data_IF_670117995788
#
_entry.id   IF_670117995788
#
_cell.length_a   1.000
_cell.length_b   1.000
_cell.length_c   1.000
_cell.angle_alpha   90.00
_cell.angle_beta   90.00
_cell.angle_gamma   90.00
#
_symmetry.space_group_name_H-M   'P 1'
#
loop_
_entity.id
_entity.type
_entity.pdbx_description
1 polymer ?
#
# COMPACT_ATOMS: atom_id res chain seq x y z
N UNK A 1 -12.27 -14.67 -4.89
CA UNK A 1 -11.00 -14.44 -3.82
C UNK A 1 -11.32 -14.26 -2.51
N UNK A 2 -10.48 -14.57 -1.40
CA UNK A 2 -10.90 -14.92 -0.22
C UNK A 2 -11.39 -13.26 0.23
N UNK A 3 -12.69 -12.61 1.28
CA UNK A 3 -12.55 -11.50 1.45
C UNK A 3 -11.22 -11.49 2.76
N UNK A 4 -10.62 -10.07 2.47
CA UNK A 4 -10.31 -9.96 3.97
C UNK A 4 -10.85 -10.04 5.25
N UNK A 5 -10.39 -10.66 5.79
CA UNK A 5 -10.97 -10.79 7.69
C UNK A 5 -10.41 -10.00 8.82
N UNK A 6 -9.04 -9.45 7.95
CA UNK A 6 -8.39 -8.94 9.35
C UNK A 6 -8.13 -7.01 8.90
N UNK A 7 -8.73 -6.67 10.03
CA UNK A 7 -9.62 -5.12 10.24
C UNK A 7 -8.45 -4.63 9.97
N UNK A 8 -8.24 -3.20 9.83
CA UNK A 8 -7.23 -2.67 10.16
C UNK A 8 -7.23 -1.56 11.17
N UNK A 9 -6.51 -1.78 12.00
CA UNK A 9 -6.66 -0.81 13.81
C UNK A 9 -5.68 -0.07 13.55
N UNK A 10 -6.30 1.31 13.98
CA UNK A 10 -5.58 3.02 14.20
C UNK A 10 -4.16 2.01 14.96
N UNK A 11 -3.00 2.58 14.82
CA UNK A 11 -1.51 2.72 15.44
C UNK A 11 -0.81 1.59 15.35
N UNK A 12 -1.64 0.54 14.59
CA UNK A 12 -0.71 -0.41 14.38
C UNK A 12 -0.43 -0.61 12.94
N UNK A 13 0.53 -1.42 12.55
CA UNK A 13 1.35 -1.71 11.54
C UNK A 13 1.33 -2.79 10.49
N UNK A 14 1.12 -2.48 9.49
CA UNK A 14 1.02 -3.76 8.16
C UNK A 14 1.86 -3.82 7.16
N UNK A 15 2.19 -5.00 6.99
CA UNK A 15 2.87 -4.95 5.44
C UNK A 15 1.70 -5.46 4.16
N UNK A 16 1.58 -4.03 3.19
CA UNK A 16 0.62 -4.37 2.34
C UNK A 16 1.69 -4.46 1.13
N UNK A 17 0.95 -5.59 -0.03
CA UNK A 17 1.83 -5.92 -0.94
C UNK A 17 0.53 -6.34 -2.02
N UNK A 18 1.76 -6.57 -3.06
CA UNK A 18 0.18 -6.94 -4.01
C UNK A 18 1.54 -7.54 -5.48
N UNK A 19 1.07 -8.13 -6.51
CA UNK A 19 2.00 -8.51 -7.52
C UNK A 19 1.27 -8.29 -8.77
N UNK A 20 1.85 -8.40 -10.17
CA UNK A 20 1.15 -8.30 -11.12
C UNK A 20 0.86 -9.96 -11.73
N UNK A 21 -0.22 -9.64 -12.16
CA UNK A 21 -1.45 -11.02 -12.86
C UNK A 21 -0.50 -11.65 -13.90
N UNK A 22 -0.74 -12.91 -13.31
CA UNK A 22 0.77 -14.07 -13.92
C UNK A 22 1.99 -13.46 -14.28
N UNK A 23 2.30 -12.69 -13.15
CA UNK A 23 3.56 -12.45 -12.75
C UNK A 23 4.21 -11.25 -13.66
N UNK A 24 3.26 -11.03 -14.23
CA UNK A 24 3.82 -9.46 -15.88
C UNK A 24 4.55 -8.46 -14.73
N UNK A 25 4.82 -8.14 -15.51
CA UNK A 25 5.32 -6.62 -14.91
C UNK A 25 4.39 -5.26 -14.64
N UNK A 26 4.47 -4.60 -13.39
CA UNK A 26 3.44 -3.70 -13.35
C UNK A 26 4.52 -2.42 -13.13
N UNK A 27 5.49 -2.09 -12.92
CA UNK A 27 6.32 -1.14 -13.44
C UNK A 27 7.18 -1.08 -14.63
N UNK A 28 6.51 -0.81 -15.71
CA UNK A 28 7.65 -1.12 -17.20
C UNK A 28 8.38 0.12 -17.33
N UNK A 29 8.66 1.36 -16.61
CA UNK A 29 9.35 2.53 -17.17
C UNK A 29 9.90 3.25 -15.66
N UNK A 30 10.66 4.43 -16.04
CA UNK A 30 10.80 5.00 -14.45
C UNK A 30 9.19 5.46 -14.01
N UNK A 31 8.85 6.30 -15.00
CA UNK A 31 8.05 7.36 -14.70
C UNK A 31 6.44 6.46 -14.00
N UNK A 32 6.68 5.36 -14.14
CA UNK A 32 5.46 4.43 -13.44
C UNK A 32 6.07 4.12 -11.95
N UNK A 33 7.22 4.44 -11.53
CA UNK A 33 7.50 4.40 -10.27
C UNK A 33 7.22 5.47 -9.38
N UNK A 34 7.60 6.58 -10.42
CA UNK A 34 7.19 7.99 -9.79
C UNK A 34 5.64 8.12 -9.89
N UNK A 35 4.93 7.69 -10.63
CA UNK A 35 3.38 8.03 -10.79
C UNK A 35 2.91 6.86 -9.37
N UNK A 36 3.23 5.66 -9.50
CA UNK A 36 2.92 4.85 -8.39
C UNK A 36 3.18 5.52 -6.98
N UNK A 37 4.43 6.07 -6.74
CA UNK A 37 4.77 6.68 -5.07
C UNK A 37 3.49 8.25 -5.28
N UNK A 38 3.76 8.89 -6.36
CA UNK A 38 2.61 9.89 -6.17
C UNK A 38 1.39 9.47 -5.54
N UNK A 39 0.90 8.76 -6.36
CA UNK A 39 -0.32 7.62 -6.25
C UNK A 39 -0.85 7.37 -4.47
N UNK A 40 0.57 6.99 -4.05
CA UNK A 40 0.67 6.50 -2.48
C UNK A 40 -0.12 7.96 -1.65
N UNK A 41 0.84 8.83 -1.80
CA UNK A 41 0.49 9.92 -1.30
C UNK A 41 -0.81 10.75 -1.58
N UNK A 42 -1.05 10.81 -2.90
CA UNK A 42 -2.65 11.76 -2.93
C UNK A 42 -3.92 10.75 -2.49
N UNK A 43 -4.01 9.28 -2.16
CA UNK A 43 -4.89 8.26 -2.25
C UNK A 43 -4.31 7.72 -0.54
N UNK A 44 -3.56 7.61 0.26
CA UNK A 44 -3.34 6.85 1.57
C UNK A 44 -3.23 8.27 2.39
N UNK A 45 -3.19 9.26 1.93
CA UNK A 45 -2.45 10.74 3.12
C UNK A 45 -3.76 10.70 4.31
N UNK A 46 -3.19 10.93 5.25
CA UNK A 46 -3.71 11.15 6.50
C UNK A 46 -4.92 9.52 6.97
N UNK A 47 -4.55 8.65 5.90
CA UNK A 47 -5.09 7.30 6.53
C UNK A 47 -3.75 6.37 7.20
N UNK A 48 -2.36 6.42 6.50
CA UNK A 48 -1.68 5.29 6.70
C UNK A 48 -0.13 6.47 6.69
N UNK A 49 1.14 6.28 7.38
CA UNK A 49 1.98 6.65 7.50
C UNK A 49 2.57 5.09 6.31
N UNK A 50 3.08 5.99 5.35
CA UNK A 50 4.52 4.68 4.65
C UNK A 50 5.83 5.18 5.20
N UNK A 51 6.29 3.93 5.96
CA UNK A 51 7.48 3.49 6.83
C UNK A 51 8.53 3.40 6.24
N UNK A 52 8.46 2.12 4.87
CA UNK A 52 8.99 2.14 4.09
C UNK A 52 8.33 1.28 3.10
N UNK A 53 9.58 1.31 2.18
CA UNK A 53 8.39 0.38 0.59
C UNK A 53 9.56 0.10 -0.10
N UNK A 54 9.56 -1.32 -1.27
CA UNK A 54 10.12 -1.49 -2.16
C UNK A 54 9.10 -1.53 -3.24
N UNK A 55 9.67 -1.49 -4.40
CA UNK A 55 9.13 -1.02 -5.72
C UNK A 55 9.37 -1.95 -6.52
N UNK A 56 9.35 -3.26 -6.79
CA UNK A 56 9.78 -4.22 -7.53
C UNK A 56 9.35 -4.52 -9.46
N UNK A 57 9.72 -4.36 -10.27
CA UNK A 57 9.13 -4.75 -11.52
C UNK A 57 8.03 -5.28 -11.87
N UNK A 58 7.89 -6.27 -10.80
CA UNK A 58 6.36 -7.54 -10.76
C UNK A 58 5.37 -7.10 -9.83
N UNK A 59 6.07 -6.57 -8.72
CA UNK A 59 5.23 -6.74 -7.53
C UNK A 59 5.81 -5.68 -6.84
N UNK A 60 4.82 -5.12 -5.58
CA UNK A 60 5.06 -4.44 -4.49
C UNK A 60 5.50 -4.23 -3.24
N UNK A 61 6.19 -3.43 -2.21
CA UNK A 61 6.15 -3.79 -0.75
C UNK A 61 5.71 -2.58 -0.24
N UNK A 62 5.16 -2.19 0.81
CA UNK A 62 4.77 -0.73 1.57
C UNK A 62 4.74 -1.67 3.27
N UNK A 63 5.52 -1.07 4.06
CA UNK A 63 5.13 -1.04 5.54
C UNK A 63 4.31 -0.02 5.74
N UNK A 64 3.58 -0.15 6.43
CA UNK A 64 2.52 1.21 6.81
C UNK A 64 2.02 1.04 8.42
N UNK A 65 1.95 1.84 8.92
CA UNK A 65 1.07 2.50 10.15
C UNK A 65 -0.24 3.07 9.81
N UNK A 66 -1.06 2.61 9.95
CA UNK A 66 -2.72 2.95 10.02
C UNK A 66 -3.28 4.17 11.23
N UNK A 67 -2.84 5.44 10.96
CA UNK A 67 -3.38 6.62 11.08
C UNK A 67 -4.34 6.96 12.22
N UNK A 68 -4.24 6.94 13.30
CA UNK A 68 -5.62 7.23 14.39
C UNK A 68 -5.69 8.81 13.91
N UNK A 69 -7.78 8.32 14.12
CA UNK A 69 -7.92 10.03 14.04
C UNK A 69 -7.75 10.56 15.15
N UNK A 70 -7.46 12.05 15.15
CA UNK A 70 -7.61 12.97 16.33
C UNK A 70 -8.79 13.19 16.37
N UNK A 71 -9.54 13.05 17.80
CA UNK A 71 -10.59 12.60 18.19
C UNK A 71 -10.63 14.12 18.15
N UNK A 72 -11.91 14.77 17.07
CA UNK A 72 -12.54 16.06 17.40
C UNK A 72 -13.26 15.92 18.21
N UNK A 73 -14.16 16.79 19.19
CA UNK A 73 -15.72 16.73 19.78
C UNK A 73 -16.48 15.94 19.82
N UNK A 74 -16.69 16.01 18.72
CA UNK A 74 -17.63 14.84 17.47
C UNK A 74 -17.37 13.57 17.75
N UNK A 75 -15.64 13.19 18.35
CA UNK A 75 -15.80 11.59 17.78
C UNK A 75 -15.87 10.80 19.37
N UNK A 76 -16.52 11.64 19.88
CA UNK A 76 -15.79 11.35 21.82
C UNK A 76 -17.03 10.59 21.90
N UNK A 77 -18.21 9.87 21.32
CA UNK A 77 -19.37 9.25 21.32
C UNK A 77 -19.44 8.07 20.75
N UNK A 78 -18.35 8.17 19.87
CA UNK A 78 -17.93 6.56 18.98
C UNK A 78 -17.14 5.46 19.95
N UNK A 79 -17.64 4.22 19.90
CA UNK A 79 -17.28 3.22 20.27
C UNK A 79 -16.01 2.69 19.81
N UNK A 80 -14.81 1.98 20.60
CA UNK A 80 -13.43 2.03 19.82
C UNK A 80 -14.10 1.21 18.76
N UNK A 81 -14.80 0.43 18.53
CA UNK A 81 -15.15 -0.89 17.69
C UNK A 81 -15.34 -0.30 16.38
N UNK A 82 -16.31 1.32 16.28
CA UNK A 82 -16.98 1.14 15.90
C UNK A 82 -15.66 2.44 14.60
N UNK A 83 -14.65 2.94 15.19
CA UNK A 83 -13.63 3.69 15.06
C UNK A 83 -12.76 2.70 14.54
N UNK A 84 -12.53 1.43 14.92
CA UNK A 84 -12.09 0.36 14.09
C UNK A 84 -12.53 0.26 12.75
N UNK A 85 -13.45 0.48 12.67
CA UNK A 85 -14.09 -0.58 11.35
C UNK A 85 -14.02 0.58 10.19
N UNK A 86 -14.43 1.92 10.56
CA UNK A 86 -13.88 3.01 10.37
C UNK A 86 -13.18 3.21 9.70
N UNK A 87 -11.89 3.05 10.28
CA UNK A 87 -10.73 3.11 9.91
C UNK A 87 -10.07 2.15 8.58
N UNK A 88 -10.54 0.91 9.12
CA UNK A 88 -10.23 -0.25 7.97
C UNK A 88 -11.06 0.02 7.00
N UNK A 89 -12.30 0.52 6.72
CA UNK A 89 -13.26 0.85 5.69
C UNK A 89 -12.17 1.79 4.72
N UNK A 90 -12.07 2.75 5.61
CA UNK A 90 -11.00 4.02 4.85
C UNK A 90 -9.81 3.76 3.96
N UNK A 91 -9.19 2.93 4.97
CA UNK A 91 -7.72 2.26 4.20
C UNK A 91 -8.42 1.51 3.16
N UNK A 92 -8.86 0.47 3.38
CA UNK A 92 -9.38 -0.29 2.25
C UNK A 92 -9.82 0.27 0.81
N UNK A 93 -10.62 0.80 1.06
CA UNK A 93 -11.41 1.88 -0.43
C UNK A 93 -10.13 2.57 -0.43
N UNK A 94 -9.96 3.35 0.28
CA UNK A 94 -8.33 4.32 -0.44
C UNK A 94 -7.50 3.29 -1.13
N UNK A 95 -7.34 2.32 -0.98
CA UNK A 95 -5.95 1.14 -1.42
C UNK A 95 -6.67 0.68 -2.96
N UNK A 96 -8.27 0.36 -2.83
CA UNK A 96 -8.80 0.02 -3.87
C UNK A 96 -9.00 1.55 -4.57
N UNK A 97 -9.10 2.15 -4.51
CA UNK A 97 -8.81 3.61 -5.63
C UNK A 97 -7.97 3.94 -6.42
N UNK A 98 -6.90 3.76 -5.53
CA UNK A 98 -5.44 3.73 -5.66
C UNK A 98 -4.55 3.42 -6.68
N UNK A 99 -5.23 1.49 -6.02
CA UNK A 99 -4.96 0.72 -7.11
C UNK A 99 -5.17 0.63 -9.32
N UNK A 100 -6.92 1.03 -8.63
CA UNK A 100 -7.69 0.63 -9.75
C UNK A 100 -7.13 2.30 -10.75
N UNK A 101 -6.69 3.58 -10.21
CA UNK A 101 -6.71 4.92 -10.73
C UNK A 101 -5.40 4.41 -11.48
N UNK A 102 -3.79 3.44 -10.94
CA UNK A 102 -3.18 2.74 -11.33
C UNK A 102 -2.88 2.28 -12.69
N UNK A 103 -3.79 1.37 -12.48
CA UNK A 103 -4.27 0.11 -13.61
C UNK A 103 -4.62 1.11 -14.81
N UNK A 104 -5.58 1.46 -14.42
CA UNK A 104 -6.15 2.45 -15.79
C UNK A 104 -5.11 3.17 -16.22
N UNK A 105 -4.46 4.12 -15.60
CA UNK A 105 -3.27 5.16 -16.10
C UNK A 105 -2.27 3.98 -17.10
N UNK A 106 -1.96 2.68 -15.95
CA UNK A 106 -1.19 1.60 -17.08
C UNK A 106 -1.41 1.30 -18.20
N UNK A 107 -2.55 0.97 -18.39
CA UNK A 107 -3.48 0.73 -19.56
C UNK A 107 -3.50 1.54 -20.46
N UNK A 108 -3.77 2.84 -20.19
CA UNK A 108 -4.01 3.46 -20.99
C UNK A 108 -2.76 3.63 -21.67
N UNK A 109 -1.65 4.00 -21.14
CA UNK A 109 0.09 4.26 -21.56
C UNK A 109 0.33 3.04 -22.24
N UNK A 110 0.34 1.94 -22.09
CA UNK A 110 0.71 1.09 -22.90
C UNK A 110 0.06 0.12 -23.46
N UNK A 111 -1.05 0.59 -23.95
CA UNK A 111 -2.45 0.02 -24.81
C UNK A 111 -2.54 -1.40 -24.37
N UNK A 112 -2.81 -1.22 -23.19
CA UNK A 112 -3.04 -2.79 -22.28
C UNK A 112 -4.88 -3.10 -21.99
N UNK A 113 -5.25 -4.15 -22.02
CA UNK A 113 -6.32 -4.50 -21.15
C UNK A 113 -6.36 -5.29 -20.37
N UNK A 114 -7.21 -5.22 -18.97
CA UNK A 114 -7.69 -6.38 -18.52
C UNK A 114 -7.28 -6.01 -17.05
N UNK A 115 -6.72 -7.06 -16.35
CA UNK A 115 -6.31 -6.49 -14.81
C UNK A 115 -4.79 -6.50 -14.82
N UNK A 116 -4.01 -5.47 -14.25
CA UNK A 116 -2.62 -5.20 -13.77
C UNK A 116 -2.29 -6.15 -12.69
N UNK A 117 -3.19 -6.33 -11.66
CA UNK A 117 -2.77 -6.88 -10.89
C UNK A 117 -3.15 -8.39 -9.93
N UNK A 118 -2.57 -9.53 -9.46
CA UNK A 118 -3.74 -10.30 -9.23
C UNK A 118 -4.41 -10.32 -8.29
N UNK A 119 -5.98 -9.64 -8.78
CA UNK A 119 -6.87 -9.51 -7.71
C UNK A 119 -6.63 -7.89 -6.53
N UNK A 120 -6.99 -8.19 -5.27
CA UNK A 120 -6.87 -7.55 -4.73
C UNK A 120 -5.70 -7.47 -3.80
N UNK A 121 -4.83 -6.20 -3.02
CA UNK A 121 -3.93 -6.28 -2.23
C UNK A 121 -3.57 -7.07 -1.14
N UNK A 122 -2.89 -7.60 -0.97
CA UNK A 122 -2.41 -8.28 0.64
C UNK A 122 -2.28 -7.19 1.62
N UNK A 123 -2.77 -7.72 2.98
CA UNK A 123 -2.01 -6.87 3.79
C UNK A 123 -1.73 -7.83 5.24
N UNK A 124 -0.69 -8.18 6.00
CA UNK A 124 -0.51 -8.53 6.91
C UNK A 124 -0.15 -7.74 8.29
N UNK A 125 -0.97 -8.25 9.32
CA UNK A 125 -0.73 -7.49 10.55
C UNK A 125 0.62 -7.44 11.15
N UNK A 126 1.96 -6.52 11.19
CA UNK A 126 3.56 -6.82 11.73
C UNK A 126 2.66 -6.79 13.65
N UNK A 127 2.99 -7.45 14.15
CA UNK A 127 2.45 -7.40 15.37
C UNK A 127 3.90 -7.27 16.57
N UNK A 128 5.29 -8.04 16.06
CA UNK A 128 6.28 -7.53 17.08
C UNK A 128 7.30 -7.13 16.13
N UNK A 129 7.83 -6.43 17.69
CA UNK A 129 8.82 -5.95 17.42
C UNK A 129 10.32 -6.18 15.97
N UNK A 130 10.46 -7.26 16.57
CA UNK A 130 11.61 -8.68 15.48
C UNK A 130 11.14 -8.28 14.43
N UNK A 131 9.71 -8.79 14.08
CA UNK A 131 9.33 -8.43 12.87
C UNK A 131 9.23 -7.81 11.64
N UNK A 132 8.60 -6.26 12.73
CA UNK A 132 8.69 -4.83 12.15
C UNK A 132 10.03 -4.56 11.93
N UNK A 133 11.20 -4.89 12.63
CA UNK A 133 12.89 -4.11 11.83
C UNK A 133 13.38 -5.90 11.36
N UNK A 134 12.78 -6.90 11.16
CA UNK A 134 13.15 -8.07 9.87
C UNK A 134 11.99 -6.81 8.62
N UNK A 135 11.38 -7.07 8.52
CA UNK A 135 10.52 -6.63 7.11
C UNK A 135 11.01 -5.09 6.82
N UNK A 136 11.86 -4.14 7.47
CA UNK A 136 12.12 -2.95 7.33
C UNK A 136 13.79 -3.39 6.59
N UNK A 137 14.52 -4.09 7.07
CA UNK A 137 15.67 -4.96 6.64
C UNK A 137 16.03 -5.00 5.16
N UNK A 138 14.88 -6.15 5.04
CA UNK A 138 14.21 -6.77 3.96
C UNK A 138 13.40 -6.03 2.91
N UNK A 139 13.01 -5.16 3.35
CA UNK A 139 12.64 -3.94 2.29
C UNK A 139 13.43 -2.88 2.10
N UNK A 140 14.18 -2.80 2.92
CA UNK A 140 15.69 -2.11 2.31
C UNK A 140 16.65 -2.40 1.53
N UNK A 141 16.59 -3.97 1.91
CA UNK A 141 18.00 -4.38 1.10
C UNK A 141 17.35 -4.73 -0.59
N UNK A 142 15.98 -5.21 -0.57
CA UNK A 142 15.65 -4.89 -1.96
C UNK A 142 15.43 -3.57 -2.76
N UNK A 143 15.34 -2.57 -1.88
CA UNK A 143 15.23 -1.30 -2.42
C UNK A 143 16.55 -1.28 -2.98
N UNK A 144 17.93 -0.98 -2.03
CA UNK A 144 18.97 -1.01 -3.13
C UNK A 144 19.45 -1.42 -3.74
N UNK A 145 18.90 -3.08 -4.32
CA UNK A 145 19.36 -4.17 -4.90
C UNK A 145 18.51 -3.39 -6.38
N UNK A 146 17.14 -3.11 -6.51
CA UNK A 146 16.09 -2.52 -7.85
C UNK A 146 16.07 -0.95 -8.30
N UNK A 147 16.58 -0.13 -6.90
CA UNK A 147 16.12 1.30 -7.37
C UNK A 147 17.41 2.22 -7.25
N UNK A 148 18.62 1.36 -7.78
CA UNK A 148 19.57 2.49 -8.05
C UNK A 148 19.69 3.52 -8.84
N UNK A 149 18.87 3.63 -9.79
CA UNK A 149 18.52 4.47 -11.18
C UNK A 149 17.52 5.27 -10.82
N UNK A 150 16.76 5.80 -9.67
CA UNK A 150 15.90 6.28 -8.41
C UNK A 150 17.02 7.29 -7.79
N UNK A 151 18.13 7.02 -7.17
CA UNK A 151 19.10 8.10 -6.58
C UNK A 151 19.85 9.43 -7.66
N UNK A 152 19.68 9.12 -8.31
CA UNK A 152 20.55 9.97 -9.69
C UNK A 152 19.38 11.02 -10.54
N UNK A 153 19.40 12.26 -9.76
CA UNK A 153 19.52 13.70 -9.46
C UNK A 153 18.19 14.24 -8.84
#
# INVERSE_FOLDING_TARGET
MPRREIPFVPDQYYHFYNRGNNRQVVFMERENYVYFLKGIKRYLRGRVEVIAYCLMPTHYHLLVKVVAKHQTSEVANQTSEVLRQDASKQVSLAMQKFLISYTKAINKRFERTGALFQGQFQAKPVTTYKYLLTLCAYIHAKYRRYTPSLRAR
#
